data_IF_335530134435
#
_entry.id   IF_335530134435
#
_cell.length_a   1.000
_cell.length_b   1.000
_cell.length_c   1.000
_cell.angle_alpha   90.00
_cell.angle_beta   90.00
_cell.angle_gamma   90.00
#
_symmetry.space_group_name_H-M   'P 1'
#
loop_
_entity.id
_entity.type
_entity.pdbx_description
1 polymer ?
#
# COMPACT_ATOMS: atom_id res chain seq x y z
N UNK A 1 -31.87 50.19 -15.28
CA UNK A 1 -30.98 48.49 -14.62
C UNK A 1 -29.72 48.17 -14.99
N UNK A 2 -28.78 48.46 -14.67
CA UNK A 2 -27.71 47.43 -14.38
C UNK A 2 -27.99 46.04 -14.35
N UNK A 3 -27.43 46.06 -15.56
CA UNK A 3 -27.74 44.33 -15.63
C UNK A 3 -26.78 43.57 -15.13
N UNK A 4 -27.19 42.87 -14.23
CA UNK A 4 -25.70 41.90 -13.24
C UNK A 4 -25.36 40.82 -13.93
N UNK A 5 -24.47 40.89 -14.58
CA UNK A 5 -23.55 40.04 -15.70
C UNK A 5 -22.72 39.63 -14.75
N UNK A 6 -22.14 40.24 -14.08
CA UNK A 6 -20.62 39.81 -13.12
C UNK A 6 -21.25 38.52 -12.09
N UNK A 7 -22.53 39.31 -11.72
CA UNK A 7 -22.95 38.21 -10.96
C UNK A 7 -23.54 37.02 -11.71
N UNK A 8 -24.13 36.15 -12.43
CA UNK A 8 -24.85 35.34 -13.43
C UNK A 8 -23.53 34.57 -13.89
N UNK A 9 -22.22 35.66 -14.19
CA UNK A 9 -21.00 35.17 -14.23
C UNK A 9 -20.07 34.15 -13.62
N UNK A 10 -20.87 34.56 -12.13
CA UNK A 10 -19.80 34.00 -10.90
C UNK A 10 -20.77 32.83 -10.86
N UNK A 11 -21.86 32.77 -10.81
CA UNK A 11 -22.98 31.68 -10.20
C UNK A 11 -22.82 30.46 -11.87
N UNK A 12 -22.40 30.99 -12.96
CA UNK A 12 -22.15 30.04 -14.14
C UNK A 12 -20.93 29.18 -13.68
N UNK A 13 -19.65 29.95 -13.31
CA UNK A 13 -18.41 29.43 -12.64
C UNK A 13 -18.27 28.32 -12.07
N UNK A 14 -19.36 28.81 -10.74
CA UNK A 14 -19.39 28.37 -9.51
C UNK A 14 -20.20 26.80 -10.00
N UNK A 15 -21.42 27.43 -10.57
CA UNK A 15 -22.07 26.06 -10.86
C UNK A 15 -21.10 24.40 -11.73
N UNK A 16 -20.27 25.45 -12.62
CA UNK A 16 -19.38 24.90 -13.45
C UNK A 16 -18.47 24.02 -12.51
N UNK A 17 -17.80 24.74 -11.37
CA UNK A 17 -16.66 24.36 -10.62
C UNK A 17 -17.00 22.88 -9.82
N UNK A 18 -18.92 23.06 -9.08
CA UNK A 18 -19.53 22.14 -8.55
C UNK A 18 -19.82 20.89 -9.57
N UNK A 19 -20.24 21.20 -11.10
CA UNK A 19 -20.40 20.05 -11.84
C UNK A 19 -18.95 19.20 -12.25
N UNK A 20 -18.00 20.16 -12.55
CA UNK A 20 -16.60 19.63 -13.12
C UNK A 20 -15.75 18.45 -12.08
N UNK A 21 -16.40 18.73 -10.60
CA UNK A 21 -15.71 17.87 -9.25
C UNK A 21 -16.40 16.73 -9.05
N UNK A 22 -17.15 16.21 -9.98
CA UNK A 22 -17.90 14.62 -9.53
C UNK A 22 -16.24 13.61 -10.06
N UNK A 23 -15.53 14.26 -9.29
CA UNK A 23 -14.61 12.67 -8.94
C UNK A 23 -15.28 11.32 -8.86
N UNK A 24 -15.41 10.38 -9.97
CA UNK A 24 -15.79 9.07 -9.89
C UNK A 24 -15.04 8.92 -8.33
N UNK A 25 -15.96 9.05 -7.32
CA UNK A 25 -15.73 7.74 -5.67
C UNK A 25 -15.48 6.24 -6.07
N UNK A 26 -13.97 6.17 -5.84
CA UNK A 26 -14.36 4.77 -6.28
C UNK A 26 -14.47 3.90 -5.14
N UNK A 27 -15.42 3.52 -5.03
CA UNK A 27 -15.80 2.23 -3.91
C UNK A 27 -15.31 1.75 -3.16
N UNK A 28 -15.00 1.86 -1.78
CA UNK A 28 -14.04 0.72 -0.97
C UNK A 28 -14.43 -0.92 -1.60
N UNK A 29 -15.05 -1.35 -1.73
CA UNK A 29 -15.01 -2.94 -2.87
C UNK A 29 -13.78 -2.73 -3.45
N UNK A 30 -13.99 -1.73 -4.73
CA UNK A 30 -12.86 -1.54 -5.96
C UNK A 30 -11.79 -1.59 -5.32
N UNK A 31 -11.17 -0.44 -4.29
CA UNK A 31 -10.08 -0.53 -3.49
C UNK A 31 -9.90 -1.62 -3.30
N UNK A 32 -10.34 -2.69 -1.95
CA UNK A 32 -10.25 -3.68 -2.06
C UNK A 32 -10.00 -4.81 -2.91
N UNK A 33 -11.03 -4.96 -4.05
CA UNK A 33 -10.33 -5.70 -4.69
C UNK A 33 -9.11 -6.10 -5.43
N UNK A 34 -8.60 -4.65 -5.60
CA UNK A 34 -7.40 -3.50 -6.22
C UNK A 34 -6.16 -3.93 -5.11
N UNK A 35 -6.39 -4.15 -4.46
CA UNK A 35 -5.41 -4.20 -3.45
C UNK A 35 -4.70 -5.39 -3.12
N UNK A 36 -3.72 -5.49 -4.17
CA UNK A 36 -2.94 -6.96 -3.93
C UNK A 36 -1.66 -6.67 -3.56
N UNK A 37 -1.01 -7.92 -3.22
CA UNK A 37 0.21 -7.79 -2.31
C UNK A 37 0.96 -8.35 -4.01
N UNK A 38 1.78 -7.29 -4.42
CA UNK A 38 2.30 -6.97 -5.85
C UNK A 38 3.96 -7.07 -5.39
N UNK A 39 4.82 -7.94 -6.59
CA UNK A 39 6.10 -8.07 -6.04
C UNK A 39 6.80 -7.89 -6.90
N UNK A 40 6.17 -7.12 -8.34
CA UNK A 40 6.64 -7.09 -9.67
C UNK A 40 6.27 -5.67 -9.59
N UNK A 41 7.20 -5.39 -9.85
CA UNK A 41 6.90 -3.22 -10.27
C UNK A 41 7.35 -2.51 -11.45
N UNK A 42 6.87 -1.80 -12.27
CA UNK A 42 7.27 -1.05 -13.51
C UNK A 42 8.62 -0.22 -12.63
N UNK A 43 9.89 -0.54 -13.20
CA UNK A 43 10.94 0.01 -12.30
C UNK A 43 11.12 1.27 -12.99
N UNK A 44 10.38 1.28 -14.36
CA UNK A 44 10.50 2.89 -14.99
C UNK A 44 10.02 4.12 -14.33
N UNK A 45 8.97 3.70 -13.78
CA UNK A 45 7.66 4.26 -12.76
C UNK A 45 8.31 4.55 -11.14
N UNK A 46 8.68 6.18 -11.24
CA UNK A 46 9.22 6.49 -9.87
C UNK A 46 8.22 7.09 -8.80
N UNK A 47 7.99 6.73 -7.86
CA UNK A 47 7.20 6.54 -6.95
C UNK A 47 7.57 8.37 -6.27
N UNK A 48 6.89 9.77 -5.83
CA UNK A 48 7.28 10.84 -6.39
C UNK A 48 7.25 11.34 -4.17
N UNK A 49 8.04 11.72 -3.80
CA UNK A 49 7.69 11.54 -2.49
C UNK A 49 6.24 12.67 -2.03
N UNK A 50 6.17 13.43 -2.13
CA UNK A 50 4.47 14.01 -2.27
C UNK A 50 3.87 12.68 -2.44
N UNK A 51 3.43 11.49 -3.15
CA UNK A 51 2.85 10.25 -3.21
C UNK A 51 3.14 9.32 -2.05
N UNK A 52 4.15 9.43 -1.60
CA UNK A 52 4.29 8.58 0.11
C UNK A 52 4.08 9.75 0.70
N UNK A 53 4.08 11.15 1.45
CA UNK A 53 3.47 11.88 2.10
C UNK A 53 2.10 11.48 2.17
N UNK A 54 1.49 11.32 0.68
CA UNK A 54 -0.17 11.78 1.43
C UNK A 54 -0.55 9.81 1.43
N UNK A 55 0.49 8.94 1.19
CA UNK A 55 0.18 7.39 1.96
C UNK A 55 0.45 7.47 3.46
N UNK A 56 0.95 8.51 4.11
CA UNK A 56 1.37 8.37 5.56
C UNK A 56 0.38 9.51 6.54
N UNK A 57 -0.22 10.51 5.50
CA UNK A 57 -1.69 11.47 5.75
C UNK A 57 -2.73 10.35 6.12
N UNK A 58 -2.84 9.43 5.51
CA UNK A 58 -4.36 8.74 5.22
C UNK A 58 -3.64 7.59 6.44
N UNK A 59 -2.86 6.99 6.92
CA UNK A 59 -2.10 6.63 8.17
C UNK A 59 -2.16 6.71 9.54
N UNK A 60 -1.88 8.60 9.35
CA UNK A 60 -1.96 9.49 10.85
C UNK A 60 -3.89 9.42 10.65
N UNK A 61 -4.71 9.15 9.89
CA UNK A 61 -5.97 9.36 10.78
C UNK A 61 -6.60 8.19 10.55
N UNK A 62 -5.87 6.87 10.38
CA UNK A 62 -6.32 5.60 11.33
C UNK A 62 -5.82 5.81 12.80
N UNK A 63 -6.94 5.32 13.64
CA UNK A 63 -7.31 4.83 14.99
C UNK A 63 -5.75 4.25 15.46
N UNK A 64 -5.54 4.38 16.38
CA UNK A 64 -4.62 3.38 17.32
C UNK A 64 -5.25 3.47 19.00
N UNK A 65 -4.68 2.43 19.27
CA UNK A 65 -4.52 2.13 20.78
C UNK A 65 -4.67 3.08 21.61
N UNK A 66 -5.75 3.48 22.46
CA UNK A 66 -5.74 5.14 23.37
C UNK A 66 -5.17 6.29 22.57
N UNK A 67 -5.25 6.04 21.62
CA UNK A 67 -4.58 7.21 20.72
C UNK A 67 -2.97 7.30 20.94
N UNK A 68 -2.56 6.19 21.11
CA UNK A 68 -0.56 6.30 21.45
C UNK A 68 0.31 7.02 20.01
N UNK A 69 -0.42 6.36 18.98
CA UNK A 69 0.30 6.82 17.99
C UNK A 69 1.95 6.62 17.50
N UNK A 70 2.30 5.11 18.20
CA UNK A 70 3.52 4.67 18.47
C UNK A 70 4.15 4.97 16.90
N UNK A 71 3.87 4.62 16.22
CA UNK A 71 3.98 4.33 14.74
C UNK A 71 4.76 5.73 14.22
N UNK A 72 5.63 5.64 13.29
CA UNK A 72 6.71 6.74 12.57
C UNK A 72 7.92 5.88 11.07
N UNK A 73 7.07 6.86 10.18
CA UNK A 73 7.29 6.64 9.19
C UNK A 73 8.92 6.98 7.64
N UNK A 74 9.78 6.51 7.70
CA UNK A 74 10.87 6.33 7.16
C UNK A 74 10.45 6.63 5.60
N UNK A 75 10.78 7.64 4.53
CA UNK A 75 9.66 7.60 3.13
C UNK A 75 11.61 7.14 2.40
N UNK A 76 11.10 6.44 1.80
CA UNK A 76 12.57 6.36 0.90
C UNK A 76 12.09 5.91 -0.21
N UNK A 77 12.37 6.89 -1.41
CA UNK A 77 12.27 7.32 -2.75
C UNK A 77 13.19 6.89 -3.77
N UNK A 78 13.43 6.47 -4.70
CA UNK A 78 14.29 6.10 -5.65
C UNK A 78 16.08 6.04 -5.98
N UNK A 79 16.22 7.32 -5.39
CA UNK A 79 17.39 7.81 -5.21
C UNK A 79 18.02 6.82 -4.02
N UNK A 80 17.30 6.55 -3.19
CA UNK A 80 17.64 5.81 -1.47
C UNK A 80 17.36 4.32 -2.17
N UNK A 81 16.55 3.65 -2.80
CA UNK A 81 16.21 2.48 -3.47
C UNK A 81 17.00 1.49 -2.57
N UNK A 82 18.58 1.54 -3.06
CA UNK A 82 19.58 1.00 -3.01
C UNK A 82 19.99 0.62 -1.65
N UNK A 83 19.97 1.12 -0.60
CA UNK A 83 19.85 1.32 0.94
C UNK A 83 19.37 0.23 1.49
N UNK A 84 17.67 -0.37 0.90
CA UNK A 84 17.01 -0.97 0.99
C UNK A 84 16.83 -2.65 0.69
N UNK A 85 16.42 -2.14 -0.63
CA UNK A 85 16.29 -3.23 -1.39
C UNK A 85 16.76 -4.96 -1.39
N UNK A 86 18.63 -4.53 -1.13
CA UNK A 86 19.35 -5.70 -1.18
C UNK A 86 19.01 -6.59 0.07
N UNK A 87 18.44 -6.02 1.23
CA UNK A 87 18.22 -6.16 2.84
C UNK A 87 16.91 -6.87 2.57
N UNK A 88 16.15 -6.89 1.70
CA UNK A 88 14.49 -7.73 2.08
C UNK A 88 14.48 -9.06 1.35
N UNK A 89 13.48 -9.62 1.55
CA UNK A 89 13.15 -10.94 0.88
C UNK A 89 11.98 -10.89 0.36
N UNK A 90 11.40 -11.33 -1.15
CA UNK A 90 9.69 -11.07 -1.17
C UNK A 90 9.64 -12.46 -1.65
N UNK A 91 8.13 -12.93 -1.60
CA UNK A 91 7.76 -14.43 -2.04
C UNK A 91 8.25 -15.46 -1.47
N UNK A 92 8.17 -15.37 0.18
CA UNK A 92 8.46 -16.04 0.55
C UNK A 92 7.97 -17.23 0.69
N UNK A 93 6.57 -17.33 0.07
CA UNK A 93 6.00 -18.73 -0.47
C UNK A 93 6.24 -19.45 -1.50
N UNK A 94 6.87 -18.75 -2.70
CA UNK A 94 7.32 -19.26 -3.61
C UNK A 94 8.95 -19.22 -4.34
N UNK A 95 9.64 -19.39 -2.81
CA UNK A 95 11.02 -19.45 -3.30
C UNK A 95 11.98 -20.05 -4.33
N UNK A 96 11.42 -20.01 -4.86
CA UNK A 96 11.48 -21.01 -6.40
C UNK A 96 11.48 -19.79 -7.56
N UNK A 97 10.71 -18.75 -7.45
CA UNK A 97 10.80 -17.78 -8.10
C UNK A 97 11.50 -16.76 -8.29
N UNK A 98 12.67 -17.12 -6.95
CA UNK A 98 13.07 -15.49 -6.46
C UNK A 98 12.85 -14.38 -6.87
N UNK A 99 11.89 -14.15 -6.33
CA UNK A 99 11.37 -12.64 -6.53
C UNK A 99 12.23 -11.48 -5.88
N UNK A 100 12.22 -10.38 -6.53
CA UNK A 100 11.25 -9.79 -7.75
C UNK A 100 12.29 -9.89 -8.98
N UNK A 101 11.47 -10.34 -9.84
CA UNK A 101 12.24 -10.88 -11.45
C UNK A 101 13.23 -9.36 -12.07
N UNK A 102 14.01 -9.66 -12.11
CA UNK A 102 14.82 -8.42 -13.13
C UNK A 102 13.88 -7.60 -14.05
N UNK A 103 14.58 -6.35 -13.46
CA UNK A 103 14.09 -5.25 -13.86
C UNK A 103 12.32 -4.76 -13.43
N UNK A 104 12.22 -6.06 -12.33
CA UNK A 104 10.59 -5.39 -11.88
C UNK A 104 10.84 -5.40 -10.13
N UNK A 105 11.71 -4.41 -9.68
CA UNK A 105 12.37 -4.32 -8.68
C UNK A 105 11.49 -3.01 -7.89
N UNK A 106 10.81 -3.19 -7.08
CA UNK A 106 10.10 -1.90 -6.11
C UNK A 106 11.48 -0.60 -6.52
N UNK A 107 10.90 0.47 -6.36
CA UNK A 107 12.05 1.26 -5.95
C UNK A 107 11.58 2.85 -4.66
N UNK A 108 10.50 2.17 -4.48
CA UNK A 108 10.34 3.37 -2.80
C UNK A 108 9.60 2.41 -2.35
N UNK A 109 10.30 2.79 -1.05
CA UNK A 109 9.10 2.21 -0.01
C UNK A 109 8.87 3.05 1.33
N UNK A 110 8.07 2.61 1.97
CA UNK A 110 7.69 3.19 3.32
C UNK A 110 8.21 2.21 4.33
N UNK A 111 9.23 2.34 5.60
CA UNK A 111 10.01 1.53 6.59
C UNK A 111 8.76 2.70 7.67
N UNK A 112 8.27 1.67 8.15
CA UNK A 112 7.48 1.79 9.62
C UNK A 112 8.24 1.34 10.69
N UNK A 113 8.56 2.22 11.34
CA UNK A 113 9.30 2.17 12.95
C UNK A 113 8.22 2.16 14.03
N UNK A 114 8.79 2.12 15.20
CA UNK A 114 7.99 2.58 16.01
C UNK A 114 8.83 2.40 17.56
N UNK A 115 8.29 3.55 18.53
CA UNK A 115 8.65 4.08 19.81
C UNK A 115 8.28 3.67 20.55
N UNK A 116 7.47 2.30 20.51
CA UNK A 116 6.77 1.48 21.76
C UNK A 116 6.45 -0.24 21.08
N UNK A 117 6.93 -0.80 21.85
CA UNK A 117 6.32 -2.24 21.79
C UNK A 117 5.15 -2.88 22.37
N UNK A 118 4.49 -4.20 21.98
CA UNK A 118 3.82 -4.63 22.45
C UNK A 118 2.24 -4.75 21.60
N UNK A 119 1.27 -5.64 21.99
CA UNK A 119 0.40 -6.07 21.05
C UNK A 119 -0.16 -5.28 20.53
N UNK A 120 -0.58 -3.92 21.28
CA UNK A 120 -1.83 -3.21 20.79
C UNK A 120 -0.57 -2.38 19.62
N UNK A 121 0.53 -2.35 19.87
CA UNK A 121 1.81 -1.26 18.28
C UNK A 121 1.75 -2.56 17.42
N UNK A 122 1.51 -4.05 17.37
CA UNK A 122 1.16 -4.84 16.29
C UNK A 122 -0.28 -4.52 15.70
N UNK A 123 -1.54 -4.18 16.20
CA UNK A 123 -2.63 -4.06 16.00
C UNK A 123 -2.72 -2.49 14.97
N UNK A 124 -2.24 -1.53 15.64
CA UNK A 124 -2.25 -0.29 15.14
C UNK A 124 -0.89 -0.29 13.79
N UNK A 125 -0.30 -1.33 14.37
CA UNK A 125 0.58 -1.73 12.91
C UNK A 125 0.23 -1.82 11.51
N UNK A 126 -1.07 -3.35 11.90
CA UNK A 126 -2.00 -3.45 10.83
C UNK A 126 -2.99 -2.71 10.30
N UNK A 127 -3.59 -1.79 11.21
CA UNK A 127 -4.58 -0.81 10.89
C UNK A 127 -3.97 0.24 9.44
N UNK A 128 -3.04 0.77 10.50
CA UNK A 128 -2.39 2.16 9.76
C UNK A 128 -1.43 1.50 7.83
N UNK A 129 -0.90 -0.18 8.08
CA UNK A 129 -0.42 -0.52 6.74
C UNK A 129 -1.19 -1.07 5.69
N UNK A 130 -2.96 -1.49 5.92
CA UNK A 130 -3.83 -1.07 5.40
C UNK A 130 -4.42 -0.12 4.59
N UNK A 131 -4.56 0.80 5.67
CA UNK A 131 -4.64 1.97 5.20
C UNK A 131 -4.03 2.89 4.41
N UNK A 132 -2.27 2.44 4.47
CA UNK A 132 -2.00 2.96 3.58
C UNK A 132 -1.57 2.53 2.04
N UNK A 133 -1.92 1.04 1.94
CA UNK A 133 -2.07 0.16 0.90
C UNK A 133 -3.42 0.56 0.31
N UNK A 134 -4.76 1.07 0.93
CA UNK A 134 -5.93 1.13 0.12
C UNK A 134 -5.48 2.66 -0.78
N UNK A 135 -4.92 3.69 0.30
CA UNK A 135 -4.53 4.84 -0.10
C UNK A 135 -3.59 5.00 -1.33
N UNK A 136 -2.78 3.32 -1.52
CA UNK A 136 -2.07 3.74 -2.76
C UNK A 136 -2.94 3.16 -3.83
N UNK A 137 -3.70 2.22 -3.84
CA UNK A 137 -4.37 2.00 -4.65
C UNK A 137 -5.30 2.82 -5.13
N UNK A 138 -6.17 3.64 -4.64
CA UNK A 138 -6.85 5.32 -5.08
C UNK A 138 -5.59 5.89 -5.74
N UNK A 139 -4.75 6.09 -5.54
CA UNK A 139 -3.37 6.98 -6.39
C UNK A 139 -3.00 6.09 -7.30
N UNK A 140 -3.62 4.92 -7.94
CA UNK A 140 -2.96 3.87 -8.83
C UNK A 140 -1.47 3.55 -9.11
N UNK A 141 -1.49 2.94 -7.41
CA UNK A 141 -0.58 2.16 -6.93
C UNK A 141 -0.62 1.06 -6.47
N UNK A 142 0.37 0.34 -5.83
CA UNK A 142 0.06 -0.91 -4.81
C UNK A 142 1.57 -1.38 -4.30
N UNK A 143 1.27 -2.69 -3.72
CA UNK A 143 2.43 -2.72 -2.88
C UNK A 143 2.09 -3.94 -2.00
N UNK A 144 3.25 -4.16 -0.86
CA UNK A 144 3.27 -5.06 -0.42
C UNK A 144 4.29 -5.36 0.91
N UNK A 145 3.47 -6.00 1.79
CA UNK A 145 3.77 -5.80 3.23
C UNK A 145 5.35 -6.94 3.27
N UNK A 146 6.35 -6.42 3.86
CA UNK A 146 7.88 -7.19 3.86
C UNK A 146 7.90 -7.11 5.75
N UNK A 147 7.70 -8.37 6.03
CA UNK A 147 8.33 -8.65 7.38
C UNK A 147 9.87 -9.35 7.42
N UNK A 148 10.19 -9.81 6.32
CA UNK A 148 11.88 -10.50 6.07
C UNK A 148 12.56 -9.57 5.48
N UNK A 149 12.99 -9.29 6.18
CA UNK A 149 14.18 -8.21 5.72
C UNK A 149 15.31 -8.03 7.20
N UNK A 150 16.44 -7.82 6.56
CA UNK A 150 17.44 -7.29 7.88
C UNK A 150 17.38 -6.16 8.68
N UNK A 151 16.79 -6.09 9.64
CA UNK A 151 16.38 -4.70 10.47
C UNK A 151 18.01 -4.33 11.19
N UNK A 152 19.07 -4.84 11.20
CA UNK A 152 20.32 -4.27 11.80
C UNK A 152 20.55 -3.04 10.24
N UNK A 153 21.02 -4.11 9.17
CA UNK A 153 21.35 -3.37 8.32
C UNK A 153 19.96 -2.14 7.64
N UNK A 154 19.33 -2.22 7.42
CA UNK A 154 18.13 -1.01 7.56
C UNK A 154 18.26 -0.45 8.34
N UNK A 155 18.12 -0.67 9.60
CA UNK A 155 18.44 0.66 10.56
C UNK A 155 19.54 1.44 10.23
N UNK A 156 20.77 0.84 10.17
CA UNK A 156 21.91 1.28 10.10
C UNK A 156 22.09 2.59 8.69
N UNK A 157 21.85 1.56 7.88
CA UNK A 157 21.83 2.55 6.35
C UNK A 157 20.86 3.92 6.11
N UNK A 158 19.66 3.75 6.34
CA UNK A 158 18.57 4.45 6.88
C UNK A 158 18.75 5.39 7.80
N UNK A 159 19.98 5.47 8.79
CA UNK A 159 20.01 5.75 10.00
C UNK A 159 18.72 6.32 10.80
N UNK A 160 17.81 4.87 11.17
CA UNK A 160 16.46 4.92 11.55
C UNK A 160 16.95 5.12 13.33
N UNK A 161 16.05 6.66 13.79
CA UNK A 161 15.98 6.86 15.19
C UNK A 161 15.50 5.49 16.19
N UNK A 162 14.42 5.00 15.67
CA UNK A 162 13.39 3.87 16.11
C UNK A 162 13.70 2.44 15.42
N UNK A 163 12.91 1.42 15.85
CA UNK A 163 13.44 0.07 15.67
C UNK A 163 12.89 -0.53 14.21
N UNK A 164 12.99 -0.59 13.01
CA UNK A 164 12.16 -0.71 12.17
C UNK A 164 10.89 -2.20 12.22
N UNK A 165 9.95 -2.05 12.22
CA UNK A 165 8.63 -3.05 12.52
C UNK A 165 8.20 -4.00 11.02
N UNK A 166 8.13 -2.94 10.15
CA UNK A 166 7.55 -3.41 8.30
C UNK A 166 8.08 -2.64 7.23
N UNK A 167 8.32 -3.26 6.07
CA UNK A 167 8.63 -2.40 5.45
C UNK A 167 6.99 -2.72 4.15
N UNK A 168 6.98 -1.50 3.58
CA UNK A 168 5.84 -1.46 2.44
C UNK A 168 6.75 -1.25 1.35
N UNK A 169 6.93 -2.46 -0.05
CA UNK A 169 7.22 -1.58 -1.20
C UNK A 169 6.17 -1.39 -1.71
N UNK A 170 6.13 0.27 -2.40
CA UNK A 170 5.22 0.56 -3.14
C UNK A 170 5.62 1.19 -4.82
N UNK A 171 4.53 0.77 -5.05
CA UNK A 171 4.96 1.28 -6.72
C UNK A 171 3.68 1.16 -7.79
N UNK A 172 3.46 0.62 -9.43
CA UNK A 172 2.94 0.78 -10.48
C UNK A 172 2.98 -0.38 -10.38
N UNK A 173 1.84 -1.67 -9.72
CA UNK A 173 2.13 -3.12 -10.68
C UNK A 173 2.65 -3.42 -11.63
N UNK A 174 3.23 -4.54 -12.34
CA UNK A 174 3.10 -5.00 -13.30
C UNK A 174 2.69 -6.72 -13.43
N UNK A 175 1.95 -6.53 -12.25
CA UNK A 175 1.16 -8.36 -11.76
C UNK A 175 -0.06 -8.27 -12.82
N UNK A 176 -0.16 -9.76 -12.99
CA UNK A 176 -1.55 -10.13 -13.13
C UNK A 176 -1.71 -10.76 -11.91
N UNK A 177 -3.02 -10.13 -11.31
CA UNK A 177 -3.43 -11.39 -10.00
C UNK A 177 -5.15 -11.38 -9.55
N UNK A 178 -5.30 -12.25 -9.98
CA UNK A 178 -6.67 -13.03 -9.46
C UNK A 178 -6.99 -13.48 -8.56
N UNK A 179 -7.84 -13.25 -7.93
CA UNK A 179 -8.22 -13.95 -6.64
C UNK A 179 -9.46 -15.09 -6.74
N UNK A 180 -9.34 -16.15 -6.54
CA UNK A 180 -10.17 -17.15 -6.42
C UNK A 180 -10.71 -17.98 -4.81
N UNK A 181 -12.14 -18.09 -5.40
CA UNK A 181 -12.88 -18.65 -4.47
C UNK A 181 -12.30 -20.29 -3.91
N UNK A 182 -12.19 -20.24 -2.59
CA UNK A 182 -11.79 -21.61 -2.25
C UNK A 182 -12.64 -21.93 -0.88
N UNK A 183 -13.46 -23.63 -0.97
CA UNK A 183 -14.00 -23.92 0.50
C UNK A 183 -13.14 -24.17 1.52
N UNK A 184 -13.70 -24.05 2.44
CA UNK A 184 -12.35 -25.06 3.78
C UNK A 184 -11.91 -26.16 3.76
N UNK A 185 -10.70 -26.46 4.10
CA UNK A 185 -10.29 -27.31 3.59
C UNK A 185 -9.40 -27.68 2.35
N UNK A 186 -9.68 -26.65 1.25
CA UNK A 186 -8.48 -26.69 0.16
C UNK A 186 -7.50 -26.07 0.55
N UNK A 187 -6.50 -25.92 -0.30
CA UNK A 187 -5.24 -25.55 -0.43
C UNK A 187 -5.45 -23.94 -0.48
N UNK A 188 -4.84 -23.21 0.42
CA UNK A 188 -4.53 -21.41 0.42
C UNK A 188 -3.44 -21.21 0.21
N UNK A 189 -2.52 -22.29 -0.26
CA UNK A 189 -0.93 -21.52 -0.65
C UNK A 189 -1.26 -20.96 -2.10
N UNK A 190 -0.96 -19.70 -2.15
CA UNK A 190 -1.11 -18.73 -3.40
C UNK A 190 -0.41 -19.38 -4.74
N UNK A 191 -0.74 -19.49 -5.85
CA UNK A 191 0.32 -20.35 -6.96
C UNK A 191 0.79 -19.30 -8.03
N UNK A 192 1.59 -19.47 -9.53
CA UNK A 192 1.47 -19.22 -10.48
C UNK A 192 1.61 -20.03 -11.39
N UNK A 193 0.51 -19.87 -12.44
CA UNK A 193 0.05 -20.38 -13.90
C UNK A 193 -0.32 -19.61 -15.15
N UNK A 194 0.76 -19.76 -16.34
CA UNK A 194 0.24 -18.45 -17.64
C UNK A 194 0.46 -17.24 -17.34
N UNK A 195 1.69 -16.74 -16.21
CA UNK A 195 1.47 -15.25 -16.16
C UNK A 195 0.65 -15.02 -15.15
N UNK A 196 -0.17 -15.53 -14.69
CA UNK A 196 -1.08 -14.97 -13.59
C UNK A 196 -0.71 -15.47 -12.06
N UNK A 197 -0.83 -14.69 -11.12
CA UNK A 197 -0.51 -14.61 -10.00
C UNK A 197 -1.84 -15.34 -8.97
N UNK A 198 -2.11 -16.50 -8.77
CA UNK A 198 -4.05 -16.73 -8.30
C UNK A 198 -3.64 -16.95 -7.12
N UNK A 199 -4.61 -15.87 -6.12
CA UNK A 199 -4.70 -15.79 -4.34
C UNK A 199 -5.71 -16.55 -4.05
N UNK A 200 -6.16 -17.96 -3.75
CA UNK A 200 -7.08 -18.32 -3.08
C UNK A 200 -7.55 -17.37 -2.23
N UNK A 201 -9.03 -17.34 -1.69
CA UNK A 201 -9.82 -16.81 -0.62
C UNK A 201 -10.74 -17.95 0.03
N UNK A 202 -10.58 -18.42 1.20
CA UNK A 202 -12.25 -18.72 1.69
C UNK A 202 -13.30 -17.95 1.37
N UNK A 203 -14.09 -18.70 1.12
CA UNK A 203 -15.80 -18.07 0.76
C UNK A 203 -16.22 -17.10 2.07
N UNK A 204 -16.97 -16.65 2.00
CA UNK A 204 -17.32 -15.73 3.40
C UNK A 204 -18.41 -16.59 4.32
N UNK A 205 -18.70 -17.44 3.71
CA UNK A 205 -19.95 -18.56 5.08
C UNK A 205 -18.73 -19.49 5.39
N UNK A 206 -17.36 -19.59 5.04
CA UNK A 206 -16.39 -20.39 5.98
C UNK A 206 -15.73 -19.87 7.25
N UNK A 207 -15.89 -18.41 7.02
CA UNK A 207 -15.07 -17.42 7.86
C UNK A 207 -16.24 -17.07 8.55
N UNK A 208 -17.71 -17.44 8.75
CA UNK A 208 -18.66 -16.84 9.72
C UNK A 208 -18.86 -17.62 10.81
N UNK A 209 -18.53 -18.10 12.14
CA UNK A 209 -19.23 -19.08 13.03
C UNK A 209 -20.09 -18.58 13.65
N UNK A 210 -21.61 -19.40 13.29
CA UNK A 210 -22.87 -19.47 14.45
C UNK A 210 -22.42 -19.91 15.61
#
# INVERSE_FOLDING_TARGET
MADNYIGRKMEEYEAQKCASVRTRRVSLQSLLQKNRSTRGFDASFKVRKDQLVALVEAARLAPSARNQQALRFRLVTAEEAHLVLPHIKLGGALPELNLPFEGTEPNAFVVICSTKEGRFVDMDLGIATQTLLLRAVEMGLNGVCIAAFDRDAVSANLKLPHPPQLILAIGRSVEHIEVVDIAEGEGQKYYRETGVHFVPKLKTEDLIIE
#
